data_IF_470890240058
#
_entry.id   IF_470890240058
#
_cell.length_a   1.000
_cell.length_b   1.000
_cell.length_c   1.000
_cell.angle_alpha   90.00
_cell.angle_beta   90.00
_cell.angle_gamma   90.00
#
_symmetry.space_group_name_H-M   'P 1'
#
loop_
_entity.id
_entity.type
_entity.pdbx_description
1 polymer ?
#
# COMPACT_ATOMS: atom_id res chain seq x y z
N UNK A 1 52.67 -7.56 -59.82
CA UNK A 1 50.95 -7.05 -60.30
C UNK A 1 50.52 -7.92 -58.83
N UNK A 2 50.74 -8.68 -58.15
CA UNK A 2 50.39 -10.21 -56.93
C UNK A 2 50.28 -8.60 -55.50
N UNK A 3 50.92 -8.25 -55.30
CA UNK A 3 51.07 -7.26 -53.84
C UNK A 3 49.76 -6.03 -53.89
N UNK A 4 49.28 -5.64 -54.99
CA UNK A 4 48.34 -4.71 -54.96
C UNK A 4 47.16 -5.58 -54.60
N UNK A 5 46.83 -6.30 -54.90
CA UNK A 5 45.43 -7.42 -54.76
C UNK A 5 45.26 -7.44 -53.26
N UNK A 6 46.43 -7.65 -52.75
CA UNK A 6 46.43 -8.29 -50.97
C UNK A 6 45.77 -7.14 -50.40
N UNK A 7 46.21 -5.96 -50.71
CA UNK A 7 45.78 -4.92 -49.71
C UNK A 7 44.64 -4.77 -49.62
N UNK A 8 43.73 -4.85 -50.53
CA UNK A 8 42.36 -4.73 -50.96
C UNK A 8 41.34 -5.98 -50.02
N UNK A 9 42.00 -7.27 -50.02
CA UNK A 9 41.57 -8.24 -49.42
C UNK A 9 41.86 -7.72 -47.53
N UNK A 10 43.47 -7.49 -47.25
CA UNK A 10 43.20 -6.56 -45.97
C UNK A 10 42.17 -6.10 -45.36
N UNK A 11 42.20 -4.85 -46.43
CA UNK A 11 41.49 -3.29 -45.69
C UNK A 11 39.74 -4.28 -45.64
N UNK A 12 39.16 -4.73 -46.51
CA UNK A 12 38.35 -5.08 -46.63
C UNK A 12 37.93 -6.08 -45.70
N UNK A 13 38.85 -7.40 -44.74
CA UNK A 13 38.92 -7.66 -43.92
C UNK A 13 38.41 -6.74 -42.66
N UNK A 14 39.11 -6.07 -42.96
CA UNK A 14 39.39 -4.98 -41.68
C UNK A 14 38.18 -4.18 -41.22
N UNK A 15 37.64 -3.58 -42.55
CA UNK A 15 35.83 -3.23 -42.52
C UNK A 15 35.09 -4.40 -41.63
N UNK A 16 35.44 -5.45 -42.53
CA UNK A 16 34.26 -6.67 -42.04
C UNK A 16 34.64 -6.68 -40.80
N UNK A 17 35.79 -6.48 -39.77
CA UNK A 17 35.72 -6.93 -38.51
C UNK A 17 35.38 -5.53 -37.73
N UNK A 18 35.78 -4.16 -38.31
CA UNK A 18 35.22 -3.01 -37.77
C UNK A 18 33.15 -2.78 -37.66
N UNK A 19 32.95 -3.20 -38.86
CA UNK A 19 31.14 -3.22 -39.16
C UNK A 19 30.78 -4.12 -37.91
N UNK A 20 31.30 -5.67 -37.84
CA UNK A 20 30.42 -6.39 -36.99
C UNK A 20 30.97 -5.72 -35.58
N UNK A 21 32.26 -5.11 -34.96
CA UNK A 21 32.66 -4.84 -33.86
C UNK A 21 31.05 -3.75 -33.72
N UNK A 22 30.82 -2.83 -34.88
CA UNK A 22 30.17 -2.00 -34.46
C UNK A 22 28.31 -2.25 -33.79
N UNK A 23 28.22 -3.34 -34.81
CA UNK A 23 26.90 -4.04 -34.38
C UNK A 23 26.88 -4.76 -33.01
N UNK A 24 27.80 -5.75 -32.91
CA UNK A 24 28.25 -6.10 -31.53
C UNK A 24 28.68 -5.54 -30.42
N UNK A 25 29.28 -4.16 -30.58
CA UNK A 25 29.35 -3.35 -29.37
C UNK A 25 27.94 -3.20 -28.46
N UNK A 26 28.03 -3.43 -27.56
CA UNK A 26 26.91 -2.81 -26.49
C UNK A 26 26.72 -1.24 -26.47
N UNK A 27 25.97 -0.47 -27.16
CA UNK A 27 26.09 1.22 -27.34
C UNK A 27 26.40 1.35 -25.51
N UNK A 28 27.09 2.19 -25.84
CA UNK A 28 26.88 2.87 -24.33
C UNK A 28 26.01 3.91 -24.22
N UNK A 29 24.82 4.41 -25.26
CA UNK A 29 23.93 4.72 -24.97
C UNK A 29 23.11 4.28 -24.54
N UNK A 30 22.60 2.61 -24.58
CA UNK A 30 21.43 2.04 -23.81
C UNK A 30 22.11 1.72 -22.47
N UNK A 31 23.40 1.64 -22.23
CA UNK A 31 23.72 1.57 -20.77
C UNK A 31 23.59 2.79 -19.74
N UNK A 32 23.91 4.16 -20.53
CA UNK A 32 23.03 5.03 -19.93
C UNK A 32 21.98 5.43 -19.41
N UNK A 33 20.63 5.24 -20.56
CA UNK A 33 19.59 5.49 -20.59
C UNK A 33 19.41 4.11 -19.24
N UNK A 34 19.54 2.65 -19.61
CA UNK A 34 18.88 2.16 -18.33
C UNK A 34 19.62 2.68 -17.05
N UNK A 35 20.54 2.88 -17.13
CA UNK A 35 21.09 4.21 -15.19
C UNK A 35 20.17 4.69 -15.21
N UNK A 36 19.70 5.97 -16.06
CA UNK A 36 18.83 6.91 -15.90
C UNK A 36 17.42 6.44 -15.28
N UNK A 37 17.24 5.63 -16.02
CA UNK A 37 15.74 5.02 -15.66
C UNK A 37 15.52 4.21 -14.48
N UNK A 38 16.82 3.37 -13.94
CA UNK A 38 17.68 2.82 -12.99
C UNK A 38 17.00 4.40 -11.55
N UNK A 39 17.49 5.23 -11.86
CA UNK A 39 17.54 6.44 -10.99
C UNK A 39 16.42 7.28 -11.27
N UNK A 40 15.04 7.17 -12.31
CA UNK A 40 14.09 7.29 -11.79
C UNK A 40 13.52 6.38 -11.35
N UNK A 41 13.44 5.18 -11.30
CA UNK A 41 12.64 4.25 -10.46
C UNK A 41 13.18 4.97 -9.19
N UNK A 42 14.40 4.75 -8.42
CA UNK A 42 14.34 4.87 -7.47
C UNK A 42 13.98 5.89 -6.21
N UNK A 43 14.39 7.28 -7.49
CA UNK A 43 13.09 8.58 -7.07
C UNK A 43 11.67 8.40 -6.69
N UNK A 44 11.07 7.19 -7.46
CA UNK A 44 9.54 7.22 -7.89
C UNK A 44 9.23 6.52 -6.44
N UNK A 45 10.12 5.27 -6.33
CA UNK A 45 9.90 4.18 -4.94
C UNK A 45 10.12 5.56 -3.60
N UNK A 46 11.39 6.18 -3.48
CA UNK A 46 11.06 7.12 -2.53
C UNK A 46 10.12 8.29 -2.10
N UNK A 47 9.83 8.91 -3.53
CA UNK A 47 8.21 9.64 -3.59
C UNK A 47 7.04 8.95 -3.02
N UNK A 48 6.39 7.23 -3.46
CA UNK A 48 6.27 6.27 -3.21
C UNK A 48 5.55 6.44 -1.68
N UNK A 49 7.02 6.01 -1.19
CA UNK A 49 6.96 5.90 0.50
C UNK A 49 6.37 7.43 1.24
N UNK A 50 7.02 8.66 0.47
CA UNK A 50 6.39 9.99 1.34
C UNK A 50 5.30 10.30 0.83
N UNK A 51 4.89 9.63 -0.06
CA UNK A 51 2.85 9.91 -0.46
C UNK A 51 2.70 8.61 0.69
N UNK A 52 2.56 7.48 1.10
CA UNK A 52 1.98 6.81 2.01
C UNK A 52 2.18 7.34 3.32
N UNK A 53 3.18 7.77 3.73
CA UNK A 53 3.48 8.53 5.10
C UNK A 53 2.48 9.97 5.07
N UNK A 54 2.44 10.21 4.25
CA UNK A 54 1.52 11.36 3.99
C UNK A 54 0.30 11.05 3.84
N UNK A 55 -0.20 9.77 3.54
CA UNK A 55 -1.49 9.25 3.55
C UNK A 55 -2.07 8.83 4.93
N UNK A 56 -0.68 8.20 5.40
CA UNK A 56 -1.19 7.62 6.71
C UNK A 56 -1.00 9.12 7.83
N UNK A 57 -0.74 10.05 7.57
CA UNK A 57 -1.10 11.19 8.70
C UNK A 57 -2.05 11.69 8.45
N UNK A 58 -2.84 11.84 7.24
CA UNK A 58 -4.20 12.56 6.69
C UNK A 58 -5.10 11.87 7.72
N UNK A 59 -4.90 10.00 7.30
CA UNK A 59 -6.15 9.07 8.01
C UNK A 59 -5.69 9.23 9.53
N UNK A 60 -4.75 9.10 10.10
CA UNK A 60 -4.68 9.60 11.99
C UNK A 60 -5.28 10.90 12.21
N UNK A 61 -5.12 11.55 11.40
CA UNK A 61 -5.69 12.76 11.80
C UNK A 61 -7.28 12.93 11.26
N UNK A 62 -7.87 12.41 10.45
CA UNK A 62 -9.04 11.91 10.54
C UNK A 62 -9.92 11.46 11.37
N UNK A 63 -9.24 10.07 11.92
CA UNK A 63 -9.74 8.94 12.91
C UNK A 63 -9.79 9.84 14.38
N UNK A 64 -8.37 10.60 14.77
CA UNK A 64 -8.50 11.52 15.75
C UNK A 64 -9.50 12.65 15.67
N UNK A 65 -10.15 13.23 14.86
CA UNK A 65 -11.01 14.08 15.06
C UNK A 65 -12.60 13.16 15.36
N UNK A 66 -12.73 11.92 14.87
CA UNK A 66 -13.89 11.41 15.38
C UNK A 66 -13.74 10.54 16.64
N UNK A 67 -12.89 10.22 16.69
CA UNK A 67 -12.20 9.69 18.63
C UNK A 67 -12.37 10.48 19.53
N UNK A 68 -13.06 12.53 18.97
CA UNK A 68 -12.92 13.56 20.07
C UNK A 68 -14.69 13.65 20.25
N UNK A 69 -15.42 12.42 19.25
CA UNK A 69 -16.92 12.70 19.42
C UNK A 69 -17.33 12.72 20.59
N UNK A 70 -18.00 13.46 21.59
CA UNK A 70 -18.67 13.22 22.70
C UNK A 70 -19.76 12.49 22.62
N UNK A 71 -20.51 11.81 21.78
CA UNK A 71 -21.94 11.21 21.79
C UNK A 71 -21.33 9.25 21.24
N UNK A 72 -20.30 9.53 21.07
CA UNK A 72 -19.44 8.17 20.06
C UNK A 72 -18.87 8.33 21.87
N UNK A 73 -18.39 8.80 22.21
CA UNK A 73 -17.69 8.25 24.04
C UNK A 73 -18.55 8.28 24.81
N UNK A 74 -20.08 8.82 24.76
CA UNK A 74 -20.48 8.39 25.75
C UNK A 74 -21.22 6.71 24.95
N UNK A 75 -21.41 6.48 24.34
CA UNK A 75 -22.01 5.45 23.86
C UNK A 75 -20.67 4.31 24.31
N UNK A 76 -19.97 4.41 23.76
CA UNK A 76 -18.61 3.27 24.12
C UNK A 76 -18.08 3.39 25.64
N UNK A 77 -18.18 4.72 26.24
CA UNK A 77 -18.26 4.12 27.79
C UNK A 77 -19.46 3.30 28.23
N UNK A 78 -20.30 3.38 27.56
CA UNK A 78 -22.30 2.76 27.91
C UNK A 78 -21.39 1.66 27.60
N UNK A 79 -20.65 0.89 27.23
CA UNK A 79 -20.39 -0.12 26.23
C UNK A 79 -19.09 -1.29 27.18
N UNK A 80 -18.32 -0.29 27.22
CA UNK A 80 -17.07 -0.45 28.54
C UNK A 80 -17.53 -0.64 29.49
N UNK A 81 -18.39 -0.22 30.09
CA UNK A 81 -19.06 -0.58 31.66
C UNK A 81 -20.25 -2.26 31.39
N UNK A 82 -20.53 -2.27 30.45
CA UNK A 82 -21.73 -3.33 30.31
C UNK A 82 -23.12 -2.71 30.43
N UNK A 83 -23.19 -1.75 30.03
CA UNK A 83 -24.65 -0.71 30.81
C UNK A 83 -24.79 -0.47 29.31
N UNK A 84 -26.49 -0.95 29.44
CA UNK A 84 -27.13 -1.14 28.03
C UNK A 84 -27.46 -2.51 27.31
N UNK A 85 -28.38 -2.50 26.48
CA UNK A 85 -28.51 -3.50 25.41
C UNK A 85 -27.56 -3.77 24.56
N UNK A 86 -26.79 -4.60 24.28
CA UNK A 86 -25.65 -4.81 22.98
C UNK A 86 -26.43 -4.16 21.94
N UNK A 87 -27.93 -4.88 21.48
CA UNK A 87 -28.10 -4.17 20.06
C UNK A 87 -28.51 -2.44 20.02
N UNK A 88 -28.95 -2.46 21.32
CA UNK A 88 -29.47 -0.70 21.17
C UNK A 88 -28.00 0.17 21.64
N UNK A 89 -26.64 -0.41 21.92
CA UNK A 89 -25.12 0.04 21.87
C UNK A 89 -25.10 0.40 20.23
N UNK A 90 -25.35 -1.16 19.71
CA UNK A 90 -24.69 -0.83 18.32
C UNK A 90 -25.17 0.08 17.19
N UNK A 91 -26.81 -0.11 17.09
CA UNK A 91 -27.77 1.25 16.72
C UNK A 91 -27.41 2.25 16.94
N UNK A 92 -26.78 2.53 18.32
CA UNK A 92 -26.56 3.82 18.88
C UNK A 92 -25.18 4.36 18.01
N UNK A 93 -24.11 3.18 18.18
CA UNK A 93 -22.80 3.76 18.02
C UNK A 93 -22.60 3.94 16.16
N UNK A 94 -23.39 2.94 15.70
CA UNK A 94 -23.63 2.79 14.00
C UNK A 94 -24.13 3.78 13.58
N UNK A 95 -25.30 4.11 14.11
CA UNK A 95 -26.17 5.61 13.67
C UNK A 95 -25.22 6.87 13.94
N UNK A 96 -24.47 7.24 15.17
CA UNK A 96 -23.40 8.16 15.19
C UNK A 96 -22.11 7.96 14.53
N UNK A 97 -21.68 7.36 13.79
CA UNK A 97 -20.72 6.84 12.48
C UNK A 97 -20.98 7.31 11.37
N UNK A 98 -22.46 7.15 11.04
CA UNK A 98 -22.88 7.24 9.97
C UNK A 98 -23.55 8.79 9.93
N UNK A 99 -23.68 9.22 10.79
CA UNK A 99 -23.79 10.82 11.25
C UNK A 99 -22.54 11.76 11.03
N UNK A 100 -21.60 11.09 11.38
CA UNK A 100 -20.13 11.88 11.64
C UNK A 100 -19.71 11.79 9.79
N UNK A 101 -19.59 10.75 9.41
CA UNK A 101 -19.46 10.26 8.16
C UNK A 101 -20.38 9.41 7.39
N UNK A 102 -21.20 10.83 6.53
CA UNK A 102 -22.64 10.64 6.06
C UNK A 102 -22.35 9.96 4.47
N UNK A 103 -21.18 10.70 3.77
CA UNK A 103 -20.84 10.27 2.30
C UNK A 103 -19.46 9.38 2.93
N UNK A 104 -19.09 8.21 3.06
CA UNK A 104 -18.10 7.66 3.09
C UNK A 104 -17.32 7.50 1.79
N UNK A 105 -18.13 6.81 1.02
CA UNK A 105 -17.42 6.63 -0.44
C UNK A 105 -16.59 7.91 -1.28
N UNK A 106 -17.34 9.08 -0.84
CA UNK A 106 -16.35 9.77 -1.45
C UNK A 106 -15.19 10.90 -1.16
N UNK A 107 -15.36 10.70 0.68
CA UNK A 107 -13.91 10.61 1.29
C UNK A 107 -12.97 9.52 1.07
N UNK A 108 -13.76 8.79 0.41
CA UNK A 108 -12.46 6.85 0.35
C UNK A 108 -12.61 6.49 1.39
N UNK A 109 -13.33 6.38 2.19
CA UNK A 109 -13.27 5.14 3.41
C UNK A 109 -14.04 3.64 3.26
N UNK A 110 -13.95 3.29 2.76
CA UNK A 110 -14.16 1.43 2.97
C UNK A 110 -14.89 1.52 4.29
N UNK A 111 -14.78 1.44 5.35
CA UNK A 111 -15.20 0.40 6.55
C UNK A 111 -14.74 1.45 7.67
N UNK A 112 -15.46 1.52 8.94
CA UNK A 112 -14.90 2.38 9.97
C UNK A 112 -15.85 1.14 11.43
N UNK A 113 -14.80 1.28 12.41
CA UNK A 113 -15.11 0.14 13.44
C UNK A 113 -14.61 0.84 14.85
N UNK A 114 -15.86 0.97 15.39
CA UNK A 114 -15.51 1.43 16.48
C UNK A 114 -15.80 0.26 17.89
N UNK A 115 -14.63 0.05 18.57
CA UNK A 115 -14.39 -0.57 19.73
C UNK A 115 -14.51 -0.01 20.95
N UNK A 116 -15.31 -0.99 22.24
CA UNK A 116 -15.11 -0.47 22.87
C UNK A 116 -13.36 -0.28 23.91
N UNK A 117 -13.55 -0.07 25.57
CA UNK A 117 -12.32 0.14 25.83
C UNK A 117 -11.48 -1.66 25.96
N UNK A 118 -12.37 -2.74 25.80
CA UNK A 118 -11.96 -4.15 26.00
C UNK A 118 -11.81 -4.54 24.69
N UNK A 119 -11.72 -3.88 23.87
CA UNK A 119 -11.48 -3.77 22.69
C UNK A 119 -12.22 -5.08 21.31
N UNK A 120 -13.69 -5.02 21.90
CA UNK A 120 -14.86 -5.48 21.73
C UNK A 120 -15.07 -4.44 20.83
N UNK A 121 -15.57 -5.02 19.30
CA UNK A 121 -16.36 -4.15 18.26
C UNK A 121 -18.11 -4.13 18.99
N UNK A 122 -18.14 -3.05 19.00
CA UNK A 122 -19.43 -2.10 19.23
C UNK A 122 -20.29 -1.94 17.90
N UNK A 123 -19.75 -1.03 16.74
CA UNK A 123 -20.30 -1.37 16.16
C UNK A 123 -19.56 -1.43 14.11
N UNK A 124 -19.89 -1.66 13.37
CA UNK A 124 -18.96 -1.23 12.05
C UNK A 124 -19.81 -0.66 11.28
N UNK A 125 -19.82 0.30 10.11
CA UNK A 125 -19.88 0.75 8.62
C UNK A 125 -19.08 0.44 7.39
N UNK A 126 -20.34 0.16 6.98
CA UNK A 126 -19.55 -0.27 5.33
C UNK A 126 -19.04 -1.82 5.42
N UNK A 127 -17.99 -2.80 6.04
CA UNK A 127 -18.05 -4.09 5.99
C UNK A 127 -18.75 -4.54 7.47
N UNK A 128 -19.49 -5.64 7.11
CA UNK A 128 -20.06 -7.04 8.45
C UNK A 128 -20.73 -5.71 9.35
N UNK A 129 -21.58 -4.76 8.45
CA UNK A 129 -22.59 -4.11 9.93
C UNK A 129 -22.95 -4.70 10.85
N UNK A 130 -23.55 -6.28 10.36
CA UNK A 130 -24.44 -7.21 11.26
C UNK A 130 -23.55 -7.46 12.39
N UNK A 131 -22.17 -7.38 12.64
CA UNK A 131 -21.41 -7.86 13.78
C UNK A 131 -20.81 -7.48 14.29
N UNK A 132 -20.81 -7.78 15.67
CA UNK A 132 -20.83 -6.94 16.85
C UNK A 132 -20.43 -8.13 18.40
N UNK A 133 -19.59 -7.27 18.96
CA UNK A 133 -19.26 -8.53 20.65
C UNK A 133 -17.93 -8.76 20.26
N UNK A 134 -17.61 -9.19 18.99
CA UNK A 134 -16.08 -9.62 18.75
C UNK A 134 -15.30 -8.83 19.71
N UNK A 135 -13.77 -9.59 20.12
CA UNK A 135 -13.06 -8.92 19.81
C UNK A 135 -12.17 -9.12 19.17
N UNK A 136 -11.10 -7.84 18.70
CA UNK A 136 -10.22 -7.86 17.73
C UNK A 136 -8.79 -7.26 18.37
N UNK A 137 -8.86 -7.22 19.84
CA UNK A 137 -7.25 -7.27 20.52
C UNK A 137 -6.55 -8.33 20.14
N UNK A 138 -5.47 -7.84 19.88
CA UNK A 138 -4.00 -9.05 18.93
C UNK A 138 -3.89 -7.87 18.07
N UNK A 139 -4.37 -6.98 17.27
CA UNK A 139 -4.03 -6.15 16.21
C UNK A 139 -3.62 -4.97 16.65
N UNK A 140 -2.59 -4.59 16.50
CA UNK A 140 -1.40 -3.64 17.04
C UNK A 140 -1.87 -2.49 17.30
N UNK A 141 -2.41 -1.90 15.49
CA UNK A 141 -3.26 -0.88 15.78
C UNK A 141 -4.29 -0.19 16.47
N UNK A 142 -5.27 -1.38 16.60
CA UNK A 142 -5.81 -1.24 17.98
C UNK A 142 -5.47 -1.41 19.26
N UNK A 143 -4.45 -2.29 19.87
CA UNK A 143 -3.90 -1.75 20.75
C UNK A 143 -3.36 -0.79 20.97
N UNK A 144 -2.79 -0.18 20.07
CA UNK A 144 -1.65 1.09 20.41
C UNK A 144 -3.03 2.83 20.87
N UNK A 145 -3.92 2.35 19.82
CA UNK A 145 -5.51 3.01 20.10
C UNK A 145 -5.37 3.30 21.98
N UNK A 146 -6.21 2.14 21.90
CA UNK A 146 -6.82 1.47 23.20
C UNK A 146 -5.47 2.69 24.56
N UNK A 147 -4.15 2.26 23.99
CA UNK A 147 -2.86 2.37 24.87
C UNK A 147 -2.96 4.14 24.77
N UNK A 148 -3.69 4.78 23.76
CA UNK A 148 -4.13 6.45 23.73
C UNK A 148 -3.15 6.77 22.30
N UNK A 149 -2.10 5.85 21.88
CA UNK A 149 -1.66 6.34 20.57
C UNK A 149 -2.40 6.56 19.47
N UNK A 150 -2.24 7.51 19.02
CA UNK A 150 -2.43 7.35 17.18
C UNK A 150 -1.73 6.71 16.42
N UNK A 151 -2.22 5.76 15.50
CA UNK A 151 -1.68 4.74 14.85
C UNK A 151 -2.17 4.57 14.01
N UNK A 152 -1.36 3.51 12.98
CA UNK A 152 -1.87 3.72 11.24
C UNK A 152 -0.98 1.98 10.82
N UNK A 153 -1.38 1.51 9.84
CA UNK A 153 -1.33 0.23 9.90
C UNK A 153 -1.30 -0.03 8.20
N UNK A 154 -1.25 -0.92 7.95
CA UNK A 154 -1.50 -1.89 6.43
C UNK A 154 -2.44 -2.89 6.54
N UNK A 155 -3.67 -3.82 6.26
CA UNK A 155 -3.76 -4.75 6.84
C UNK A 155 -4.08 -5.27 5.07
N UNK A 156 -3.93 -7.07 4.92
CA UNK A 156 -4.09 -7.44 4.21
C UNK A 156 -5.28 -8.60 4.97
N UNK A 157 -6.90 -8.60 3.88
CA UNK A 157 -7.92 -9.11 4.95
C UNK A 157 -8.61 -9.75 3.48
N UNK A 158 -8.92 -11.27 3.70
CA UNK A 158 -9.90 -11.54 2.60
C UNK A 158 -9.13 -11.10 0.94
N UNK A 159 -7.97 -11.11 0.97
CA UNK A 159 -7.42 -10.87 -0.69
C UNK A 159 -8.04 -9.37 -0.87
N UNK A 160 -8.20 -8.84 -0.01
CA UNK A 160 -7.74 -7.15 0.05
C UNK A 160 -6.62 -6.29 0.60
N UNK A 161 -6.03 -5.31 0.34
CA UNK A 161 -5.59 -4.51 0.55
C UNK A 161 -6.00 -3.52 1.20
N UNK A 162 -5.86 -2.61 2.88
CA UNK A 162 -6.83 -1.76 3.47
C UNK A 162 -5.23 -0.56 4.01
N UNK A 163 -5.47 0.46 3.87
CA UNK A 163 -4.97 1.32 5.05
C UNK A 163 -5.82 1.80 6.16
N UNK A 164 -5.13 2.24 6.78
CA UNK A 164 -5.79 1.63 8.15
C UNK A 164 -5.22 3.04 9.21
N UNK A 165 -6.15 3.47 10.06
CA UNK A 165 -6.12 4.45 11.02
C UNK A 165 -6.70 4.71 12.08
N UNK A 166 -6.37 4.37 13.37
CA UNK A 166 -7.07 4.39 14.56
C UNK A 166 -6.44 5.46 15.42
N UNK A 167 -7.27 5.83 16.45
CA UNK A 167 -7.06 6.54 17.33
C UNK A 167 -8.35 6.18 18.37
N UNK A 168 -7.71 6.63 19.58
CA UNK A 168 -8.10 6.56 21.22
C UNK A 168 -9.72 7.28 21.34
N UNK A 169 -10.89 6.97 21.35
CA UNK A 169 -11.72 7.44 22.26
C UNK A 169 -12.09 8.23 23.45
N UNK A 170 -11.60 9.71 23.79
CA UNK A 170 -11.52 9.85 24.90
C UNK A 170 -12.83 10.56 25.59
N UNK A 171 -13.08 10.00 26.77
CA UNK A 171 -14.22 10.51 27.47
C UNK A 171 -13.94 12.13 28.29
N UNK A 172 -14.24 12.85 27.58
CA UNK A 172 -14.27 13.81 28.26
C UNK A 172 -14.33 14.45 29.84
N UNK A 173 -15.83 14.14 30.29
CA UNK A 173 -16.26 13.60 31.31
C UNK A 173 -15.49 12.51 32.55
N UNK A 174 -14.69 11.94 32.14
CA UNK A 174 -14.35 10.78 33.02
C UNK A 174 -12.69 10.62 32.64
N UNK A 175 -11.91 11.55 31.88
CA UNK A 175 -10.25 11.90 31.89
C UNK A 175 -9.85 10.39 31.14
N UNK A 176 -10.75 9.43 30.68
CA UNK A 176 -9.81 8.21 30.41
C UNK A 176 -10.60 7.47 28.95
N UNK A 177 -9.78 6.89 28.28
CA UNK A 177 -9.98 6.10 26.97
C UNK A 177 -11.10 5.21 27.76
N UNK A 178 -12.23 5.45 26.09
CA UNK A 178 -13.14 4.50 26.50
C UNK A 178 -13.53 3.56 25.55
N UNK A 179 -12.56 4.03 24.33
CA UNK A 179 -12.64 2.63 22.80
C UNK A 179 -11.25 3.46 22.11
N UNK A 180 -11.96 3.26 20.99
CA UNK A 180 -11.37 3.23 20.18
C UNK A 180 -12.32 3.20 18.41
N UNK A 181 -11.55 4.01 17.90
CA UNK A 181 -12.05 4.16 16.44
C UNK A 181 -11.38 3.93 15.12
N UNK A 182 -11.68 2.99 14.14
CA UNK A 182 -10.85 2.97 13.46
C UNK A 182 -11.16 3.17 11.94
N UNK A 183 -10.75 3.70 11.12
CA UNK A 183 -10.76 3.63 9.48
C UNK A 183 -9.77 2.81 8.51
N UNK A 184 -11.24 2.13 7.88
CA UNK A 184 -10.13 1.31 7.09
C UNK A 184 -10.25 2.10 5.28
N UNK A 185 -9.27 2.30 4.68
CA UNK A 185 -9.34 2.80 3.17
C UNK A 185 -8.96 2.04 2.39
N UNK A 186 -9.72 1.83 0.57
CA UNK A 186 -9.30 0.51 0.15
C UNK A 186 -8.11 0.80 -0.67
N UNK A 187 -7.27 -0.22 -0.59
CA UNK A 187 -5.97 0.02 -1.40
C UNK A 187 -6.03 -0.62 -2.96
N UNK A 188 -7.05 0.58 -3.83
CA UNK A 188 -7.62 0.27 -4.65
C UNK A 188 -6.81 0.58 -6.43
N UNK A 189 -7.54 0.87 -7.41
CA UNK A 189 -7.04 1.36 -8.36
C UNK A 189 -7.09 2.56 -8.78
N UNK A 190 -7.70 3.22 -7.89
CA UNK A 190 -7.92 4.77 -7.48
C UNK A 190 -6.23 5.48 -7.25
N UNK A 191 -5.72 4.56 -5.54
CA UNK A 191 -4.15 4.94 -5.72
C UNK A 191 -3.32 4.06 -6.57
N UNK A 192 -3.45 3.60 -7.51
CA UNK A 192 -2.45 3.17 -8.33
C UNK A 192 -2.30 4.27 -9.59
N UNK A 193 -3.75 4.83 -9.98
CA UNK A 193 -3.87 5.73 -10.98
C UNK A 193 -3.55 6.91 -10.39
N UNK A 194 -3.41 7.28 -9.32
CA UNK A 194 -3.03 8.62 -8.64
C UNK A 194 -1.55 8.41 -8.42
N UNK A 195 -1.05 7.24 -7.98
CA UNK A 195 0.87 7.36 -7.83
C UNK A 195 0.94 7.41 -9.56
N UNK A 196 0.97 6.52 -10.34
CA UNK A 196 0.42 6.92 -12.17
C UNK A 196 1.14 8.53 -12.31
N UNK A 197 0.06 9.07 -12.10
CA UNK A 197 0.16 10.59 -12.11
C UNK A 197 1.28 11.40 -11.74
N UNK A 198 1.42 10.81 -10.16
CA UNK A 198 2.57 11.89 -9.46
C UNK A 198 3.99 11.45 -9.51
N UNK A 199 4.01 10.27 -9.87
CA UNK A 199 5.57 9.78 -9.86
C UNK A 199 5.27 9.13 -11.14
N UNK A 200 4.84 9.13 -12.37
CA UNK A 200 5.48 9.19 -13.57
C UNK A 200 5.06 7.55 -14.15
N UNK A 201 5.50 6.83 -13.39
CA UNK A 201 5.63 5.59 -13.31
C UNK A 201 4.71 4.59 -13.29
N UNK A 202 4.29 3.27 -14.05
CA UNK A 202 3.45 2.04 -13.98
C UNK A 202 3.49 1.65 -12.63
N UNK A 203 2.33 1.19 -12.43
CA UNK A 203 2.01 0.86 -10.67
C UNK A 203 1.33 -0.58 -10.82
N UNK A 204 1.92 -1.96 -9.91
CA UNK A 204 1.20 -2.67 -9.76
C UNK A 204 1.25 -2.56 -7.87
N UNK A 205 0.20 -3.34 -7.53
CA UNK A 205 -0.33 -3.23 -6.57
C UNK A 205 0.14 -4.52 -6.07
N UNK A 206 0.49 -5.86 -5.15
CA UNK A 206 0.59 -7.19 -5.32
C UNK A 206 0.28 -7.51 -3.58
N UNK A 207 -0.54 -8.46 -3.26
CA UNK A 207 -0.72 -9.53 -2.04
C UNK A 207 -0.31 -10.83 -2.36
N UNK A 208 0.50 -11.19 -1.71
CA UNK A 208 0.71 -12.23 -1.42
C UNK A 208 0.96 -12.78 -3.47
N UNK A 209 0.82 -13.57 -3.69
CA UNK A 209 0.48 -14.29 -5.17
C UNK A 209 -0.42 -13.75 -6.00
N UNK A 210 -1.20 -12.67 -5.48
CA UNK A 210 -2.32 -12.08 -6.35
C UNK A 210 -2.07 -10.55 -6.97
N UNK A 211 -1.81 -10.10 -8.14
CA UNK A 211 -2.03 -8.63 -8.50
C UNK A 211 -3.20 -7.77 -8.14
N UNK A 212 -3.55 -7.08 -7.04
CA UNK A 212 -4.54 -6.81 -6.58
C UNK A 212 -5.21 -5.50 -6.87
N UNK A 213 -4.67 -4.59 -8.00
CA UNK A 213 -4.51 -3.47 -8.94
C UNK A 213 -3.32 -3.24 -9.33
N UNK A 214 -3.36 -2.47 -10.61
CA UNK A 214 -2.50 -1.86 -11.35
C UNK A 214 -3.11 -1.25 -12.27
N UNK A 215 -1.97 -0.26 -12.99
CA UNK A 215 -2.17 0.50 -14.06
C UNK A 215 -1.75 0.16 -15.34
N UNK A 216 -1.51 -1.12 -15.02
CA UNK A 216 -1.12 -1.49 -16.90
C UNK A 216 -2.09 -3.11 -17.08
N UNK A 217 -2.04 -3.28 -18.12
CA UNK A 217 -2.78 -4.31 -19.13
C UNK A 217 -2.95 -6.08 -17.84
N UNK A 218 -3.75 -6.55 -17.92
CA UNK A 218 -3.39 -7.75 -16.64
C UNK A 218 -2.48 -8.86 -17.81
N UNK A 219 -2.76 -8.73 -18.90
CA UNK A 219 -1.99 -9.57 -19.51
C UNK A 219 -0.44 -9.35 -19.30
N UNK A 220 -0.19 -8.57 -19.00
CA UNK A 220 1.30 -8.19 -18.49
C UNK A 220 1.91 -8.34 -17.19
N UNK A 221 0.84 -9.09 -15.86
CA UNK A 221 1.03 -8.86 -14.89
C UNK A 221 0.76 -10.23 -14.23
N UNK A 222 1.16 -11.84 -14.89
CA UNK A 222 0.77 -12.85 -14.52
C UNK A 222 2.26 -13.45 -13.82
N UNK A 223 3.50 -12.90 -14.16
CA UNK A 223 4.51 -13.57 -13.66
C UNK A 223 5.28 -12.63 -13.03
N UNK A 224 4.15 -11.30 -12.46
CA UNK A 224 4.84 -10.45 -11.46
C UNK A 224 5.32 -11.29 -9.71
N UNK A 225 4.16 -11.68 -9.44
CA UNK A 225 4.68 -12.35 -8.33
C UNK A 225 5.68 -13.13 -7.85
N UNK A 226 5.57 -14.16 -8.57
CA UNK A 226 6.55 -15.30 -9.12
C UNK A 226 7.74 -14.28 -8.46
N UNK A 227 8.20 -13.22 -9.63
CA UNK A 227 9.07 -12.04 -9.41
C UNK A 227 9.79 -11.93 -8.47
N UNK A 228 8.46 -11.41 -7.39
CA UNK A 228 8.69 -10.12 -6.40
C UNK A 228 9.48 -11.55 -5.49
N UNK A 229 8.36 -12.84 -5.63
CA UNK A 229 8.89 -13.99 -4.44
C UNK A 229 9.90 -14.29 -4.61
N UNK A 230 10.79 -14.83 -5.99
CA UNK A 230 11.91 -14.96 -5.92
C UNK A 230 13.38 -13.58 -5.54
N UNK A 231 13.03 -12.44 -5.39
CA UNK A 231 13.66 -11.60 -4.52
C UNK A 231 12.74 -11.33 -3.54
N UNK A 232 12.46 -11.74 -2.09
CA UNK A 232 12.15 -12.09 -1.17
C UNK A 232 12.96 -11.62 -0.20
N UNK A 233 14.58 -12.26 -0.04
CA UNK A 233 15.62 -11.91 0.42
C UNK A 233 16.35 -11.21 0.34
N UNK A 234 16.03 -10.43 -0.83
CA UNK A 234 16.45 -9.13 -1.36
C UNK A 234 15.63 -7.44 -0.70
N UNK A 235 14.49 -7.91 -0.52
CA UNK A 235 13.29 -6.92 0.01
C UNK A 235 13.38 -7.23 2.07
N UNK A 236 13.75 -8.08 2.03
CA UNK A 236 14.07 -8.40 3.33
C UNK A 236 15.29 -7.26 3.80
N UNK A 237 16.39 -7.25 3.59
CA UNK A 237 17.45 -7.10 3.49
C UNK A 237 17.71 -5.69 3.13
N UNK A 238 16.93 -5.15 2.06
CA UNK A 238 17.05 -3.54 1.52
C UNK A 238 15.88 -2.91 1.80
N UNK A 239 14.90 -3.04 2.16
CA UNK A 239 13.04 -3.14 1.97
C UNK A 239 12.84 -2.60 0.64
N UNK A 240 13.60 -3.16 -0.45
CA UNK A 240 12.62 -2.90 -1.94
C UNK A 240 14.34 -3.74 -2.49
N UNK A 241 13.53 -3.83 -4.00
CA UNK A 241 14.65 -4.50 -4.97
C UNK A 241 15.50 -3.53 -5.48
N UNK A 242 16.76 -3.99 -5.90
CA UNK A 242 17.65 -2.92 -7.42
C UNK A 242 16.01 -3.22 -8.44
N UNK A 243 16.72 -2.28 -9.09
CA UNK A 243 15.79 -1.90 -10.54
C UNK A 243 15.96 -3.36 -11.40
N UNK A 244 15.14 -4.17 -11.77
CA UNK A 244 15.20 -4.84 -12.40
C UNK A 244 14.56 -5.10 -13.85
N UNK A 245 15.44 -5.96 -15.12
CA UNK A 245 14.51 -5.72 -16.22
C UNK A 245 13.68 -6.82 -16.01
N UNK A 246 12.83 -6.09 -16.64
CA UNK A 246 11.19 -7.10 -16.80
C UNK A 246 10.77 -7.05 -18.28
N UNK A 247 10.29 -8.58 -18.90
CA UNK A 247 9.87 -8.22 -20.11
C UNK A 247 8.41 -8.22 -20.35
N UNK A 248 7.54 -7.82 -20.91
CA UNK A 248 6.11 -7.21 -20.94
C UNK A 248 6.24 -7.52 -22.29
N UNK A 249 5.88 -8.76 -22.75
CA UNK A 249 5.50 -9.23 -23.96
C UNK A 249 6.35 -8.36 -25.36
N UNK A 250 6.25 -7.67 -25.52
CA UNK A 250 6.79 -6.90 -27.08
C UNK A 250 7.98 -5.68 -26.05
N UNK A 251 7.73 -5.16 -24.47
CA UNK A 251 8.41 -4.24 -24.61
C UNK A 251 9.05 -4.21 -23.02
N UNK A 252 10.39 -4.22 -22.92
CA UNK A 252 11.22 -4.46 -22.29
C UNK A 252 11.06 -3.27 -20.77
N UNK A 253 10.88 -3.40 -19.65
CA UNK A 253 10.62 -2.14 -18.86
C UNK A 253 11.69 -2.76 -17.41
N UNK A 254 12.25 -1.73 -16.65
CA UNK A 254 12.30 -1.54 -15.66
C UNK A 254 11.28 -1.93 -13.84
N UNK A 255 11.43 -2.73 -13.69
CA UNK A 255 10.91 -2.89 -12.14
C UNK A 255 11.66 -2.68 -10.53
N UNK A 256 11.22 -1.94 -9.78
CA UNK A 256 11.15 -1.80 -8.84
C UNK A 256 10.03 -2.34 -7.51
N UNK A 257 9.87 -3.54 -6.86
CA UNK A 257 9.69 -3.61 -5.83
C UNK A 257 9.69 -3.01 -4.15
N UNK A 258 8.71 -3.07 -3.67
CA UNK A 258 9.11 -2.47 -2.28
C UNK A 258 7.85 -2.76 -1.41
N UNK A 259 7.79 -3.27 -0.04
CA UNK A 259 6.85 -3.68 -0.01
C UNK A 259 6.17 -3.14 0.73
N UNK A 260 5.00 -3.01 1.44
CA UNK A 260 4.04 -2.06 2.03
C UNK A 260 4.70 -2.15 3.71
N UNK A 261 4.41 -0.78 4.14
CA UNK A 261 5.04 -1.38 6.00
C UNK A 261 3.82 -1.52 6.73
N UNK A 262 3.95 -2.55 7.46
CA UNK A 262 2.43 -2.88 8.36
C UNK A 262 2.21 -4.38 8.79
N UNK A 263 1.19 -4.77 8.89
CA UNK A 263 0.76 -6.25 9.24
C UNK A 263 0.77 -6.52 7.48
N UNK A 264 0.42 -5.88 6.88
CA UNK A 264 -0.03 -6.35 5.51
C UNK A 264 1.93 -7.21 4.79
N UNK A 265 2.46 -6.44 5.45
CA UNK A 265 4.46 -6.60 4.72
C UNK A 265 4.57 -8.45 5.43
N UNK A 266 3.56 -8.96 6.10
CA UNK A 266 3.51 -9.93 6.95
C UNK A 266 2.89 -11.24 6.00
N UNK A 267 1.90 -10.71 5.60
CA UNK A 267 1.13 -11.08 4.37
C UNK A 267 2.03 -11.06 2.97
N UNK A 268 3.13 -10.78 2.83
CA UNK A 268 3.65 -10.42 1.38
C UNK A 268 2.71 -9.61 0.78
N UNK A 269 2.46 -8.57 1.15
CA UNK A 269 1.98 -6.94 0.46
C UNK A 269 3.28 -6.13 0.41
#
# INVERSE_FOLDING_TARGET
>A
MFLSKIYFVLVALLAGVAITAAFVAPRPADRRIEQLEGQRMDRAQYAAEQLLRNDAHRWIDYVAKLGRDAHLAEALDSSSRGVGEPKALHETVRSRLKALVPDRVSVGIESLIAVDNKGRVVARMGDDEGEYGQSIIGVEVVNDALRGYLSDDVWGDGGRLRRVGAAPVISKSRDRIVGAVVVAVETDRRLAEMWKQNLGVEVALVLGKKVISSTLPEALLGHLPDLIEQRSKEIATHKRTRAMPIDMGNERMLMVAAPFVGEASEQGA
#
